data_IF_631840809680
#
_entry.id   IF_631840809680
#
_cell.length_a   1.000
_cell.length_b   1.000
_cell.length_c   1.000
_cell.angle_alpha   90.00
_cell.angle_beta   90.00
_cell.angle_gamma   90.00
#
_symmetry.space_group_name_H-M   'P 1'
#
loop_
_entity.id
_entity.type
_entity.pdbx_description
1 polymer ?
#
# COMPACT_ATOMS: atom_id res chain seq x y z
N UNK A 1 -12.79 -0.30 8.08
CA UNK A 1 -13.73 -1.01 7.02
C UNK A 1 -12.89 -0.89 5.43
N UNK A 2 -13.26 -1.60 4.72
CA UNK A 2 -12.17 -1.25 3.33
C UNK A 2 -13.47 -1.57 2.18
N UNK A 3 -13.67 -0.58 1.17
CA UNK A 3 -14.68 -0.83 0.38
C UNK A 3 -13.90 -0.83 -0.99
N UNK A 4 -14.21 -1.27 -2.37
CA UNK A 4 -13.48 -2.26 -2.93
C UNK A 4 -15.01 -2.03 -4.03
N UNK A 5 -14.75 -1.17 -4.95
CA UNK A 5 -15.60 -0.76 -6.09
C UNK A 5 -15.23 -1.78 -7.27
N UNK A 6 -16.23 -2.80 -8.00
CA UNK A 6 -16.23 -3.46 -8.44
C UNK A 6 -16.54 -2.91 -9.96
N UNK A 7 -16.11 -2.99 -11.16
CA UNK A 7 -17.16 -3.15 -12.85
C UNK A 7 -18.15 -3.76 -12.41
N UNK A 8 -18.86 -3.00 -12.86
CA UNK A 8 -20.78 -2.52 -12.90
C UNK A 8 -20.83 -4.38 -13.69
N UNK A 9 -21.85 -4.86 -13.28
CA UNK A 9 -22.04 -6.03 -13.70
C UNK A 9 -23.61 -6.31 -13.35
N UNK A 10 -24.64 -6.50 -14.66
CA UNK A 10 -25.85 -6.74 -14.71
C UNK A 10 -26.48 -7.91 -13.88
N UNK A 11 -25.74 -8.88 -14.26
CA UNK A 11 -26.39 -10.21 -14.13
C UNK A 11 -25.54 -10.35 -12.64
N UNK A 12 -26.53 -11.04 -11.33
CA UNK A 12 -26.78 -11.28 -10.51
C UNK A 12 -25.55 -12.28 -10.02
N UNK A 13 -25.59 -13.57 -10.67
CA UNK A 13 -25.32 -14.40 -10.97
C UNK A 13 -23.35 -14.13 -11.09
N UNK A 14 -22.62 -13.18 -11.92
CA UNK A 14 -21.31 -12.47 -12.07
C UNK A 14 -21.07 -12.02 -10.47
N UNK A 15 -21.83 -11.05 -9.88
CA UNK A 15 -21.89 -10.41 -8.55
C UNK A 15 -21.41 -11.25 -7.70
N UNK A 16 -22.15 -12.61 -7.43
CA UNK A 16 -22.04 -13.62 -6.74
C UNK A 16 -20.84 -14.62 -6.58
N UNK A 17 -20.56 -14.74 -8.11
CA UNK A 17 -18.92 -15.48 -8.49
C UNK A 17 -17.76 -14.61 -8.38
N UNK A 18 -18.45 -12.88 -7.93
CA UNK A 18 -16.99 -12.18 -7.59
C UNK A 18 -16.79 -12.33 -6.35
N UNK A 19 -17.92 -12.47 -5.69
CA UNK A 19 -17.93 -12.63 -4.19
C UNK A 19 -17.61 -14.09 -3.78
N UNK A 20 -17.66 -15.07 -4.33
CA UNK A 20 -17.46 -15.87 -3.59
C UNK A 20 -16.30 -16.16 -4.23
N UNK A 21 -15.50 -15.77 -5.50
CA UNK A 21 -13.43 -15.95 -5.74
C UNK A 21 -13.24 -14.97 -4.16
N UNK A 22 -13.66 -14.04 -4.18
CA UNK A 22 -12.90 -13.42 -3.37
C UNK A 22 -12.62 -13.63 -2.03
N UNK A 23 -14.12 -14.29 -1.36
CA UNK A 23 -14.32 -15.53 -0.25
C UNK A 23 -12.61 -16.30 -0.43
N UNK A 24 -12.98 -17.35 -1.08
CA UNK A 24 -12.02 -18.09 -1.90
C UNK A 24 -10.21 -17.32 -1.67
N UNK A 25 -10.56 -16.42 -2.18
CA UNK A 25 -8.66 -16.32 -1.95
C UNK A 25 -8.30 -15.44 -0.72
N UNK A 26 -9.34 -15.24 0.48
CA UNK A 26 -9.54 -14.47 1.26
C UNK A 26 -9.06 -15.81 2.58
N UNK A 27 -9.39 -17.25 2.16
CA UNK A 27 -9.54 -18.32 2.77
C UNK A 27 -8.18 -18.32 4.02
N UNK A 28 -7.06 -18.32 3.18
CA UNK A 28 -5.64 -18.08 4.17
C UNK A 28 -4.97 -16.89 4.29
N UNK A 29 -5.86 -16.08 4.35
CA UNK A 29 -5.83 -14.78 5.49
C UNK A 29 -5.98 -15.34 7.22
N UNK A 30 -4.83 -14.86 7.94
CA UNK A 30 -4.69 -15.06 9.29
C UNK A 30 -5.25 -14.34 10.27
N UNK A 31 -5.45 -13.25 9.67
CA UNK A 31 -6.55 -11.86 10.12
C UNK A 31 -7.78 -12.48 10.01
N UNK A 32 -8.62 -11.96 11.32
CA UNK A 32 -9.98 -12.54 11.25
C UNK A 32 -10.76 -11.39 10.42
N UNK A 33 -11.80 -11.14 9.50
CA UNK A 33 -12.16 -10.78 8.14
C UNK A 33 -13.76 -11.26 8.37
N UNK A 34 -14.51 -10.20 7.75
CA UNK A 34 -16.05 -10.26 7.09
C UNK A 34 -16.04 -9.84 5.65
N UNK A 35 -16.60 -10.66 4.91
CA UNK A 35 -17.30 -9.96 3.75
C UNK A 35 -18.51 -9.89 3.63
N UNK A 36 -18.73 -8.18 3.35
CA UNK A 36 -19.80 -8.58 2.84
C UNK A 36 -20.33 -8.33 1.23
N UNK A 37 -21.47 -8.96 1.07
CA UNK A 37 -22.17 -8.75 -0.48
C UNK A 37 -22.39 -7.71 -1.24
N UNK A 38 -21.54 -7.85 -2.32
CA UNK A 38 -21.95 -6.07 -3.03
C UNK A 38 -23.18 -5.08 -3.02
N UNK A 39 -23.27 -3.79 -3.12
CA UNK A 39 -24.46 -3.28 -2.17
C UNK A 39 -25.40 -3.05 -3.66
N UNK A 40 -26.32 -2.26 -3.46
CA UNK A 40 -27.06 -2.08 -4.76
C UNK A 40 -26.48 -0.73 -5.28
N UNK A 41 -25.58 -0.21 -4.62
CA UNK A 41 -24.72 0.70 -4.76
C UNK A 41 -23.64 0.57 -5.80
N UNK A 42 -23.28 -1.07 -5.98
CA UNK A 42 -21.62 -1.03 -6.69
C UNK A 42 -20.76 -2.20 -5.79
N UNK A 43 -20.80 -1.60 -4.45
CA UNK A 43 -20.02 -1.21 -3.68
C UNK A 43 -19.67 -2.89 -2.90
N UNK A 44 -18.65 -3.37 -2.67
CA UNK A 44 -18.58 -4.62 -1.46
C UNK A 44 -17.48 -3.72 -0.53
N UNK A 45 -18.56 -4.43 0.47
CA UNK A 45 -17.58 -3.91 2.04
C UNK A 45 -16.99 -4.76 2.58
N UNK A 46 -15.95 -4.53 3.15
CA UNK A 46 -15.83 -5.90 4.16
C UNK A 46 -14.02 -5.17 5.40
N UNK A 47 -14.36 -6.37 6.71
CA UNK A 47 -13.54 -5.95 7.46
C UNK A 47 -12.28 -6.65 7.75
N UNK A 48 -11.33 -6.15 8.48
CA UNK A 48 -9.98 -6.93 8.40
C UNK A 48 -9.56 -6.22 9.63
N UNK A 49 -9.65 -7.84 10.59
CA UNK A 49 -8.67 -7.15 11.84
C UNK A 49 -6.79 -6.46 11.38
N UNK A 50 -7.35 -5.13 11.99
CA UNK A 50 -5.45 -4.83 11.95
C UNK A 50 -4.55 -5.64 13.19
N UNK A 51 -3.93 -6.30 12.11
CA UNK A 51 -2.65 -7.04 13.81
C UNK A 51 -1.54 -6.48 13.43
N UNK A 52 -1.15 -5.42 12.75
CA UNK A 52 0.28 -4.79 12.92
C UNK A 52 0.18 -3.79 12.29
N UNK A 53 0.51 -2.42 12.18
CA UNK A 53 0.70 -1.58 11.74
C UNK A 53 0.79 -1.54 9.87
N UNK A 54 -0.15 -1.18 9.40
CA UNK A 54 -0.30 -1.09 7.86
C UNK A 54 1.02 -0.80 6.74
N UNK A 55 1.60 -1.46 5.97
CA UNK A 55 2.57 -0.69 5.02
C UNK A 55 2.88 0.55 4.92
N UNK A 56 1.73 1.48 4.68
CA UNK A 56 1.70 2.80 4.65
C UNK A 56 1.99 3.37 5.44
N UNK A 57 2.08 2.98 6.65
CA UNK A 57 2.11 3.93 8.09
C UNK A 57 3.96 3.36 8.33
N UNK A 58 4.52 2.01 7.58
CA UNK A 58 5.81 1.87 8.21
C UNK A 58 6.38 2.10 7.36
N UNK A 59 6.11 2.28 6.05
CA UNK A 59 7.19 3.04 5.22
C UNK A 59 7.08 4.68 4.62
N UNK A 60 5.86 5.04 4.99
CA UNK A 60 5.72 6.84 4.97
C UNK A 60 5.06 7.33 5.81
N UNK A 61 5.66 9.37 5.97
CA UNK A 61 5.29 9.45 6.73
C UNK A 61 4.25 10.80 5.96
N UNK A 62 3.38 11.64 6.90
CA UNK A 62 2.38 12.89 6.12
C UNK A 62 3.43 13.23 5.92
N UNK A 63 3.48 14.33 4.28
CA UNK A 63 4.12 15.26 3.09
C UNK A 63 3.84 16.71 3.70
N UNK A 64 4.63 17.12 4.54
CA UNK A 64 4.81 18.08 5.74
C UNK A 64 4.67 19.76 4.41
N UNK A 65 4.55 19.09 2.97
CA UNK A 65 4.35 20.46 2.04
C UNK A 65 2.77 20.01 1.73
N UNK A 66 2.33 19.52 1.64
CA UNK A 66 0.59 19.50 1.57
C UNK A 66 -0.33 19.01 2.25
N UNK A 67 0.41 18.78 3.70
CA UNK A 67 -0.19 18.29 4.74
C UNK A 67 -1.35 17.34 4.92
N UNK A 68 -0.31 16.15 4.33
CA UNK A 68 -1.36 15.05 4.00
C UNK A 68 -1.89 14.79 3.20
N UNK A 69 -2.36 15.73 2.24
CA UNK A 69 -2.91 15.30 0.78
C UNK A 69 -2.38 14.33 0.39
N UNK A 70 -0.72 13.99 0.22
CA UNK A 70 0.07 13.32 0.21
C UNK A 70 0.74 12.47 0.98
N UNK A 71 2.02 11.33 0.64
CA UNK A 71 2.70 10.99 1.82
C UNK A 71 4.33 10.99 1.18
N UNK A 72 5.17 10.66 1.96
CA UNK A 72 6.85 11.24 1.83
C UNK A 72 6.98 9.92 2.06
N UNK A 73 8.42 9.19 1.83
CA UNK A 73 9.00 8.01 2.24
C UNK A 73 9.38 8.29 3.84
N UNK A 74 9.69 7.83 4.80
CA UNK A 74 9.83 7.96 6.14
C UNK A 74 11.29 8.19 6.36
N UNK A 75 11.92 9.10 7.29
CA UNK A 75 13.36 9.07 7.17
C UNK A 75 13.96 7.94 7.06
N UNK A 76 13.93 7.42 8.07
CA UNK A 76 14.44 6.08 8.12
C UNK A 76 14.41 4.85 6.28
N UNK A 77 13.34 5.02 5.59
CA UNK A 77 13.22 4.34 4.46
C UNK A 77 13.79 4.94 3.46
N UNK A 78 13.47 6.63 3.45
CA UNK A 78 14.54 7.20 2.79
C UNK A 78 15.95 7.43 3.10
N UNK A 79 16.45 6.91 3.84
CA UNK A 79 17.78 6.74 4.28
C UNK A 79 18.60 5.40 4.08
N UNK A 80 17.78 4.74 4.13
CA UNK A 80 17.72 2.98 3.62
C UNK A 80 18.19 3.11 2.03
N UNK A 81 17.31 3.55 1.39
CA UNK A 81 16.99 3.74 -0.05
C UNK A 81 18.50 4.77 -0.70
N UNK A 82 18.82 5.02 0.25
CA UNK A 82 20.10 5.74 -0.28
C UNK A 82 21.38 5.33 0.09
N UNK A 83 21.01 4.39 0.69
CA UNK A 83 22.33 3.30 1.01
C UNK A 83 22.40 2.49 0.71
N UNK A 84 21.26 1.88 0.03
CA UNK A 84 21.39 1.08 -0.84
C UNK A 84 22.35 1.68 -2.63
N UNK A 85 21.01 2.39 -2.55
CA UNK A 85 21.90 3.14 -4.16
C UNK A 85 23.45 3.38 -3.98
N UNK A 86 23.60 3.69 -2.98
CA UNK A 86 25.45 3.96 -3.15
C UNK A 86 26.03 2.74 -3.05
N UNK A 87 25.84 1.89 -2.60
CA UNK A 87 26.23 0.45 -2.61
C UNK A 87 26.35 -0.26 -3.93
N UNK A 88 24.97 0.05 -4.17
CA UNK A 88 24.88 -0.42 -5.80
C UNK A 88 26.03 -0.29 -6.93
N UNK A 89 25.67 1.54 -6.34
CA UNK A 89 26.74 2.64 -7.47
C UNK A 89 28.30 2.59 -7.23
N UNK A 90 28.68 2.47 -5.85
CA UNK A 90 29.83 2.27 -5.54
C UNK A 90 31.26 1.72 -6.51
N UNK A 91 30.81 0.74 -6.91
CA UNK A 91 31.57 -0.52 -7.15
C UNK A 91 31.87 -0.23 -8.93
N UNK A 92 30.74 0.49 -9.65
CA UNK A 92 31.23 1.26 -10.96
C UNK A 92 32.00 2.82 -11.28
N UNK A 93 32.55 3.19 -9.33
CA UNK A 93 32.77 4.60 -9.45
C UNK A 93 34.58 4.30 -9.85
N UNK A 94 34.94 4.85 -10.47
CA UNK A 94 36.68 4.94 -10.91
C UNK A 94 37.05 6.43 -9.80
N UNK A 95 36.22 7.15 -9.37
CA UNK A 95 36.65 8.67 -8.62
C UNK A 95 35.67 8.62 -7.42
N UNK A 96 36.90 9.77 -6.61
CA UNK A 96 36.60 9.33 -4.78
C UNK A 96 35.39 10.04 -4.04
N UNK A 97 34.45 10.35 -5.07
CA UNK A 97 33.46 11.38 -3.75
C UNK A 97 31.99 11.43 -4.58
N UNK A 98 30.89 11.19 -3.57
CA UNK A 98 30.06 11.10 -3.90
C UNK A 98 29.39 11.84 -2.87
N UNK A 99 28.26 12.99 -3.75
CA UNK A 99 27.57 14.48 -3.41
C UNK A 99 25.97 13.47 -3.70
N UNK A 100 25.22 13.27 -2.43
CA UNK A 100 23.69 13.44 -2.74
C UNK A 100 22.78 14.67 -2.32
N UNK A 101 21.72 14.98 -3.48
CA UNK A 101 20.70 16.14 -3.09
C UNK A 101 19.76 15.76 -2.80
N UNK A 102 18.98 16.02 -1.71
CA UNK A 102 17.65 15.38 -0.94
C UNK A 102 17.13 16.66 -0.23
N UNK A 103 15.78 16.77 0.06
CA UNK A 103 14.83 17.48 0.60
C UNK A 103 15.71 18.40 1.87
N UNK A 104 15.24 19.53 2.32
CA UNK A 104 15.69 20.49 3.47
C UNK A 104 15.27 19.22 4.62
N UNK A 105 13.81 18.76 4.55
CA UNK A 105 13.45 17.94 6.12
C UNK A 105 13.88 16.25 6.00
N UNK A 106 15.28 16.90 5.74
CA UNK A 106 16.12 15.42 6.16
C UNK A 106 16.37 15.00 7.65
#
# INVERSE_FOLDING_TARGET
IIVVDFIDMEKEKSREKVVSTFKKAMKNDRARYKVIEISNLGLMEMTRKRVSPGISQTFFDICPVCEGKGKVLSKTHLSLKIIRGLESNVKNLENKSITIYGPPSF
#
